data_IF_577382894296
#
_entry.id   IF_577382894296
#
_cell.length_a   1.000
_cell.length_b   1.000
_cell.length_c   1.000
_cell.angle_alpha   90.00
_cell.angle_beta   90.00
_cell.angle_gamma   90.00
#
_symmetry.space_group_name_H-M   'P 1'
#
loop_
_entity.id
_entity.type
_entity.pdbx_description
1 polymer ?
#
# COMPACT_ATOMS: atom_id res chain seq x y z
N UNK A 1 -79.04 -13.27 5.42
CA UNK A 1 -77.26 -13.71 6.58
C UNK A 1 -76.38 -14.41 6.17
N UNK A 2 -75.53 -13.64 5.15
CA UNK A 2 -74.28 -14.39 3.87
C UNK A 2 -72.93 -14.45 4.82
N UNK A 3 -72.97 -15.15 4.57
CA UNK A 3 -70.96 -15.54 5.16
C UNK A 3 -70.05 -14.46 4.61
N UNK A 4 -70.30 -13.38 4.07
CA UNK A 4 -69.50 -12.61 3.78
C UNK A 4 -68.95 -11.77 4.67
N UNK A 5 -69.26 -11.93 5.79
CA UNK A 5 -68.39 -11.40 7.51
C UNK A 5 -67.82 -12.18 8.41
N UNK A 6 -67.86 -13.44 8.28
CA UNK A 6 -66.78 -14.61 8.76
C UNK A 6 -65.35 -14.73 8.06
N UNK A 7 -65.51 -14.45 7.00
CA UNK A 7 -63.81 -14.76 6.42
C UNK A 7 -63.01 -13.50 6.68
N UNK A 8 -63.74 -11.97 6.84
CA UNK A 8 -62.67 -10.51 7.38
C UNK A 8 -61.99 -11.09 8.84
N UNK A 9 -62.64 -12.53 9.44
CA UNK A 9 -62.09 -12.17 10.57
C UNK A 9 -60.40 -13.28 10.47
N UNK A 10 -59.89 -13.51 8.97
CA UNK A 10 -59.06 -13.18 8.39
C UNK A 10 -57.37 -12.27 9.34
N UNK A 11 -57.85 -12.41 10.47
CA UNK A 11 -57.05 -11.61 11.18
C UNK A 11 -56.54 -13.02 12.61
N UNK A 12 -56.84 -14.30 12.35
CA UNK A 12 -55.22 -14.80 12.51
C UNK A 12 -53.88 -14.90 11.34
N UNK A 13 -53.50 -13.99 11.96
CA UNK A 13 -52.00 -15.07 12.66
C UNK A 13 -51.54 -16.02 11.97
N UNK A 14 -50.80 -15.32 11.11
CA UNK A 14 -49.34 -15.96 10.80
C UNK A 14 -48.77 -14.51 9.89
N UNK A 15 -48.39 -13.74 10.97
CA UNK A 15 -46.92 -14.36 11.44
C UNK A 15 -46.00 -14.14 10.54
N UNK A 16 -45.95 -13.81 9.33
CA UNK A 16 -45.06 -13.58 7.52
C UNK A 16 -45.03 -12.04 8.21
N UNK A 17 -45.92 -10.92 8.09
CA UNK A 17 -45.08 -9.58 8.44
C UNK A 17 -44.19 -9.47 9.55
N UNK A 18 -43.30 -10.35 9.83
CA UNK A 18 -42.49 -10.28 10.84
C UNK A 18 -41.02 -11.23 10.57
N UNK A 19 -40.89 -11.48 9.46
CA UNK A 19 -39.57 -12.45 9.03
C UNK A 19 -38.74 -11.86 7.87
N UNK A 20 -39.40 -10.48 7.09
CA UNK A 20 -38.62 -10.00 6.00
C UNK A 20 -38.44 -8.44 6.90
N UNK A 21 -38.15 -8.64 7.47
CA UNK A 21 -37.54 -7.13 7.98
C UNK A 21 -36.47 -6.90 8.92
N UNK A 22 -35.62 -7.92 9.09
CA UNK A 22 -34.45 -7.81 10.07
C UNK A 22 -33.72 -8.71 9.46
N UNK A 23 -33.47 -9.11 8.23
CA UNK A 23 -31.99 -9.68 7.42
C UNK A 23 -31.78 -8.40 6.45
N UNK A 24 -31.40 -6.68 7.02
CA UNK A 24 -30.72 -5.91 6.79
C UNK A 24 -29.65 -6.80 6.97
N UNK A 25 -28.22 -7.40 5.99
CA UNK A 25 -27.14 -7.78 6.49
C UNK A 25 -26.55 -6.41 7.30
N UNK A 26 -26.27 -7.00 8.33
CA UNK A 26 -25.50 -6.25 9.32
C UNK A 26 -24.52 -6.09 8.09
N UNK A 27 -23.75 -4.41 8.38
CA UNK A 27 -22.48 -4.02 7.63
C UNK A 27 -21.94 -4.59 8.26
N UNK A 28 -21.43 -5.54 8.07
CA UNK A 28 -20.09 -6.66 8.65
C UNK A 28 -19.57 -5.69 9.08
N UNK A 29 -19.43 -5.47 10.45
CA UNK A 29 -18.24 -4.64 11.71
C UNK A 29 -16.78 -5.69 10.96
N UNK A 30 -15.96 -5.18 10.62
CA UNK A 30 -14.80 -5.30 9.56
C UNK A 30 -14.39 -6.50 10.73
N UNK A 31 -14.14 -7.38 9.69
CA UNK A 31 -13.76 -8.59 10.10
C UNK A 31 -12.69 -8.48 11.26
N UNK A 32 -13.19 -8.91 12.28
CA UNK A 32 -12.37 -8.43 13.77
C UNK A 32 -10.89 -8.96 13.69
N UNK A 33 -9.25 -8.47 13.08
CA UNK A 33 -8.36 -9.40 12.95
C UNK A 33 -7.84 -10.34 14.44
N UNK A 34 -7.75 -11.12 14.00
CA UNK A 34 -7.17 -12.47 14.58
C UNK A 34 -6.13 -12.14 15.62
N UNK A 35 -5.20 -11.57 14.80
CA UNK A 35 -3.88 -10.58 15.01
C UNK A 35 -3.45 -9.11 14.16
N UNK A 36 -3.13 -7.89 15.19
CA UNK A 36 -2.58 -6.84 14.40
C UNK A 36 -1.31 -6.71 14.33
N UNK A 37 -0.86 -6.15 13.21
CA UNK A 37 0.37 -6.04 12.81
C UNK A 37 1.07 -4.76 13.34
N UNK A 38 2.62 -4.22 13.78
CA UNK A 38 3.20 -3.43 14.00
C UNK A 38 3.39 -2.30 13.05
N UNK A 39 2.90 -2.68 11.67
CA UNK A 39 3.26 -1.72 10.37
C UNK A 39 2.68 -0.74 10.86
N UNK A 40 2.75 0.55 10.45
CA UNK A 40 2.40 2.11 11.14
C UNK A 40 1.47 2.32 9.80
N UNK A 41 0.78 1.52 9.36
CA UNK A 41 0.05 1.29 7.60
C UNK A 41 0.60 0.76 6.72
N UNK A 42 -0.32 0.32 5.84
CA UNK A 42 -0.37 0.01 4.55
C UNK A 42 -0.18 1.24 3.77
N UNK A 43 0.98 1.69 2.78
CA UNK A 43 1.57 2.21 1.79
C UNK A 43 1.34 1.48 0.72
N UNK A 44 0.91 1.67 -0.39
CA UNK A 44 1.06 1.12 -1.95
C UNK A 44 2.30 1.47 -2.15
N UNK A 45 3.16 0.38 -3.20
CA UNK A 45 4.50 0.81 -3.98
C UNK A 45 4.35 1.57 -4.84
N UNK A 46 5.26 3.16 -4.40
CA UNK A 46 5.03 4.38 -5.51
C UNK A 46 6.12 4.70 -5.28
N UNK A 47 7.22 4.96 -6.13
CA UNK A 47 8.47 5.56 -6.55
C UNK A 47 8.55 6.70 -6.42
N UNK A 48 7.80 7.68 -6.07
CA UNK A 48 7.94 8.94 -5.86
C UNK A 48 7.85 9.19 -4.34
N UNK A 49 7.80 8.07 -3.88
CA UNK A 49 7.80 8.71 -2.18
C UNK A 49 9.37 8.78 -2.03
N UNK A 50 10.35 7.89 -2.30
CA UNK A 50 11.71 8.63 -1.74
C UNK A 50 12.18 10.06 -2.10
N UNK A 51 11.83 10.75 -3.04
CA UNK A 51 11.68 12.35 -3.40
C UNK A 51 10.66 13.38 -3.02
N UNK A 52 10.17 12.71 -2.19
CA UNK A 52 9.10 13.09 -0.96
C UNK A 52 9.79 13.61 0.19
N UNK A 53 10.36 12.18 0.54
CA UNK A 53 11.01 12.31 1.70
C UNK A 53 12.76 12.58 2.09
N UNK A 54 12.82 13.03 0.53
CA UNK A 54 14.40 13.43 0.54
C UNK A 54 14.01 15.29 0.78
N UNK A 55 12.55 15.48 -0.31
CA UNK A 55 12.48 17.18 0.15
C UNK A 55 12.09 18.06 1.61
N UNK A 56 11.42 17.02 2.62
CA UNK A 56 11.12 17.49 3.64
C UNK A 56 11.99 18.61 4.36
N UNK A 57 11.97 18.96 5.51
CA UNK A 57 11.99 20.04 6.35
C UNK A 57 11.71 21.42 5.55
N UNK A 58 12.13 21.87 4.22
CA UNK A 58 12.40 23.05 3.65
C UNK A 58 10.66 23.36 2.52
N UNK A 59 10.59 21.90 2.32
CA UNK A 59 9.05 21.66 1.41
C UNK A 59 7.97 22.58 2.29
N UNK A 60 7.37 23.65 1.01
CA UNK A 60 5.69 24.01 1.22
C UNK A 60 5.03 22.71 1.28
N UNK A 61 4.14 22.25 2.13
CA UNK A 61 2.78 21.20 2.19
C UNK A 61 1.62 22.03 2.51
N UNK A 62 0.73 22.59 1.30
CA UNK A 62 -0.26 23.11 1.47
C UNK A 62 -1.39 21.30 2.43
N UNK A 63 -1.76 21.79 3.57
CA UNK A 63 -2.82 21.09 3.94
C UNK A 63 -4.21 21.48 3.97
N UNK A 64 -4.98 20.54 3.27
CA UNK A 64 -6.47 20.86 3.44
C UNK A 64 -7.34 20.10 4.58
N UNK A 65 -8.48 20.53 4.79
CA UNK A 65 -9.85 20.05 5.69
C UNK A 65 -9.98 18.96 5.53
N UNK A 66 -9.63 18.09 6.93
CA UNK A 66 -10.07 16.34 6.69
C UNK A 66 -11.03 16.61 6.36
N UNK A 67 -10.98 15.16 5.38
CA UNK A 67 -12.42 14.80 4.49
C UNK A 67 -12.83 13.43 6.33
N UNK A 68 -14.27 13.73 6.54
CA UNK A 68 -15.13 12.85 6.98
C UNK A 68 -16.16 12.26 6.28
N UNK A 69 -15.58 11.43 6.07
CA UNK A 69 -16.32 10.37 4.83
C UNK A 69 -16.99 9.26 5.57
N UNK A 70 -18.74 9.93 5.11
CA UNK A 70 -19.97 9.02 5.91
C UNK A 70 -20.27 8.26 4.83
N UNK A 71 -21.27 7.09 5.69
CA UNK A 71 -22.16 6.28 4.58
C UNK A 71 -22.89 7.09 3.40
N UNK A 72 -23.76 8.29 3.62
CA UNK A 72 -24.39 9.27 3.03
C UNK A 72 -24.06 10.22 1.88
N UNK A 73 -22.53 10.85 3.05
CA UNK A 73 -21.64 11.99 2.60
C UNK A 73 -20.56 12.31 3.32
N UNK A 74 -20.25 13.61 2.84
CA UNK A 74 -18.78 13.98 2.88
C UNK A 74 -18.84 15.20 3.89
N UNK A 75 -18.40 15.28 5.18
CA UNK A 75 -17.97 16.37 5.90
C UNK A 75 -16.58 16.85 5.88
N UNK A 76 -16.14 17.70 6.64
CA UNK A 76 -14.90 18.31 6.53
C UNK A 76 -14.64 18.90 8.03
N UNK A 77 -13.27 18.32 8.58
CA UNK A 77 -12.44 19.10 9.47
C UNK A 77 -11.99 20.08 9.33
N UNK A 78 -12.19 21.75 9.60
CA UNK A 78 -10.72 22.33 9.98
C UNK A 78 -10.42 22.29 11.04
N UNK A 79 -10.69 22.00 12.30
CA UNK A 79 -9.67 21.42 13.52
C UNK A 79 -8.94 20.97 13.01
N UNK A 80 -9.29 19.53 12.45
CA UNK A 80 -8.42 18.31 11.93
C UNK A 80 -7.16 19.15 10.93
N UNK A 81 -7.53 20.18 10.38
CA UNK A 81 -6.13 20.55 8.96
C UNK A 81 -5.58 21.47 10.16
N UNK A 82 -5.89 21.88 11.00
CA UNK A 82 -5.03 23.41 11.93
C UNK A 82 -4.23 22.17 12.75
N UNK A 83 -4.93 21.21 13.37
CA UNK A 83 -3.91 19.94 14.12
C UNK A 83 -2.68 19.72 13.01
N UNK A 84 -3.25 18.88 11.69
CA UNK A 84 -2.15 18.85 11.07
C UNK A 84 -1.06 19.87 10.74
N UNK A 85 -1.83 20.99 10.53
CA UNK A 85 0.02 22.13 9.98
C UNK A 85 0.32 22.54 11.15
N UNK A 86 -0.33 22.29 12.42
CA UNK A 86 0.51 22.78 13.78
C UNK A 86 1.79 21.78 14.02
N UNK A 87 0.99 20.44 14.12
CA UNK A 87 1.96 18.99 14.00
C UNK A 87 2.67 19.11 12.61
N UNK A 88 2.92 19.53 11.61
CA UNK A 88 3.99 19.33 10.90
C UNK A 88 4.94 20.52 11.02
N UNK A 89 4.63 21.48 11.25
CA UNK A 89 5.32 22.73 11.67
C UNK A 89 6.28 22.88 12.77
N UNK A 90 5.65 21.96 14.06
CA UNK A 90 5.85 21.66 14.83
C UNK A 90 7.20 20.64 15.04
N UNK A 91 7.13 20.13 14.33
CA UNK A 91 7.78 18.30 13.88
C UNK A 91 9.27 18.78 13.36
N UNK A 92 9.12 19.77 12.41
CA UNK A 92 10.31 20.42 11.37
C UNK A 92 9.71 19.22 10.05
N UNK A 93 8.94 18.58 9.48
CA UNK A 93 8.43 18.12 8.58
C UNK A 93 8.41 18.96 7.23
N UNK A 94 7.83 19.76 7.06
CA UNK A 94 7.63 20.56 6.33
C UNK A 94 7.11 21.98 6.69
N UNK A 95 7.06 23.32 6.03
CA UNK A 95 6.47 24.42 5.68
C UNK A 95 5.16 24.07 5.84
N UNK A 96 4.30 23.82 6.70
CA UNK A 96 2.98 23.70 6.12
C UNK A 96 2.16 24.63 6.60
N UNK A 97 0.88 25.03 5.90
CA UNK A 97 0.12 25.78 5.36
C UNK A 97 -1.29 25.53 5.48
N UNK A 98 -2.46 26.16 5.86
CA UNK A 98 -3.97 25.54 5.60
C UNK A 98 -4.47 26.05 4.01
N UNK A 99 -5.03 25.03 3.19
CA UNK A 99 -5.95 25.68 2.13
C UNK A 99 -7.28 25.65 2.63
N UNK A 100 -8.09 26.62 1.51
CA UNK A 100 -9.58 26.51 1.93
C UNK A 100 -10.53 25.35 1.47
N UNK A 101 -9.68 24.63 0.25
CA UNK A 101 -10.49 23.89 -0.46
C UNK A 101 -10.91 22.60 -0.24
N UNK A 102 -12.48 22.23 -0.03
CA UNK A 102 -13.16 21.16 0.17
C UNK A 102 -13.34 19.99 -0.36
N UNK A 103 -12.38 18.90 -0.54
CA UNK A 103 -12.76 17.70 -1.57
C UNK A 103 -13.92 17.20 -1.12
N UNK A 104 -15.26 16.82 -2.16
CA UNK A 104 -16.30 15.59 -2.09
C UNK A 104 -15.81 14.86 -2.95
N UNK A 105 -15.36 13.90 -1.95
CA UNK A 105 -15.34 12.63 -2.50
C UNK A 105 -16.83 11.11 -2.81
N UNK A 106 -17.68 12.59 -2.16
CA UNK A 106 -19.55 11.35 -2.15
C UNK A 106 -19.05 10.08 -1.12
N UNK A 107 -19.90 9.56 -0.97
CA UNK A 107 -20.67 8.52 -0.19
C UNK A 107 -19.73 7.28 0.08
N UNK A 108 -19.58 6.26 0.90
CA UNK A 108 -18.81 5.24 1.20
C UNK A 108 -19.38 4.57 0.34
N UNK A 109 -19.55 3.77 -0.57
CA UNK A 109 -19.90 2.80 -1.77
C UNK A 109 -19.24 2.06 -1.63
N UNK A 110 -18.32 1.43 -1.34
CA UNK A 110 -16.81 0.59 -1.86
C UNK A 110 -17.04 -0.66 -1.20
N UNK A 111 -16.71 -2.03 -1.42
CA UNK A 111 -16.70 -3.30 -0.56
C UNK A 111 -15.80 -3.01 0.31
N UNK A 112 -14.78 -2.72 0.11
CA UNK A 112 -13.74 -2.76 0.88
C UNK A 112 -12.94 -1.67 1.12
N UNK A 113 -12.35 -1.29 2.17
CA UNK A 113 -11.25 0.13 2.29
C UNK A 113 -10.44 0.04 1.59
N UNK A 114 -9.58 -0.84 1.00
CA UNK A 114 -8.72 -1.14 -0.23
C UNK A 114 -9.18 -0.56 -1.27
N UNK A 115 -10.26 -0.79 -2.08
CA UNK A 115 -10.75 -0.21 -2.87
C UNK A 115 -11.53 1.09 -2.65
N UNK A 116 -11.72 2.01 -1.38
CA UNK A 116 -12.24 3.43 -0.98
C UNK A 116 -11.14 3.96 -1.00
N UNK A 117 -9.85 3.71 -0.65
CA UNK A 117 -8.27 4.31 -0.59
C UNK A 117 -7.89 4.55 -1.84
N UNK A 118 -7.82 3.43 -2.93
CA UNK A 118 -7.49 3.60 -4.57
C UNK A 118 -8.84 4.41 -5.05
N UNK A 119 -9.66 4.46 -4.75
CA UNK A 119 -10.89 5.53 -5.70
C UNK A 119 -10.76 6.50 -5.16
N UNK A 120 -9.87 6.78 -4.03
CA UNK A 120 -9.77 8.26 -3.15
C UNK A 120 -8.70 8.63 -3.76
N UNK A 121 -7.44 8.07 -3.85
CA UNK A 121 -6.33 8.50 -4.35
C UNK A 121 -6.49 9.06 -5.95
N UNK A 122 -7.57 8.17 -6.73
CA UNK A 122 -7.67 8.38 -8.25
C UNK A 122 -8.58 9.58 -8.57
N UNK A 123 -9.32 9.88 -7.48
CA UNK A 123 -10.15 11.46 -7.43
C UNK A 123 -9.43 12.31 -6.96
N UNK A 124 -8.61 11.97 -5.80
CA UNK A 124 -7.38 13.29 -5.61
C UNK A 124 -6.77 13.95 -6.20
N UNK A 125 -5.87 12.45 -7.06
CA UNK A 125 -5.18 12.91 -8.78
C UNK A 125 -5.67 13.37 -9.56
N UNK A 126 -6.53 13.06 -9.92
CA UNK A 126 -7.39 14.23 -11.18
C UNK A 126 -8.00 15.58 -10.37
N UNK A 127 -8.39 15.78 -9.49
CA UNK A 127 -8.84 17.14 -9.12
C UNK A 127 -7.44 17.93 -9.07
N UNK A 128 -6.47 17.24 -8.58
CA UNK A 128 -4.79 18.20 -8.64
C UNK A 128 -4.30 18.24 -9.96
N UNK A 129 -4.86 17.37 -10.69
CA UNK A 129 -3.91 17.21 -11.98
C UNK A 129 -4.38 19.25 -12.90
N UNK A 130 -5.77 19.37 -12.15
CA UNK A 130 -5.88 20.96 -13.10
C UNK A 130 -6.38 22.02 -12.01
N UNK A 131 -5.51 21.99 -10.54
CA UNK A 131 -5.79 23.09 -9.70
C UNK A 131 -3.98 22.82 -8.62
N UNK A 132 -3.90 24.19 -9.18
CA UNK A 132 -2.49 24.14 -8.43
C UNK A 132 -3.09 25.18 -6.83
N UNK A 133 -2.38 24.39 -5.66
CA UNK A 133 -2.32 25.34 -4.35
C UNK A 133 -1.51 26.02 -4.18
N UNK A 134 -0.36 26.34 -4.89
CA UNK A 134 1.03 26.89 -4.92
C UNK A 134 2.32 26.67 -3.44
N UNK A 135 1.91 25.47 -2.86
CA UNK A 135 2.79 24.28 -2.37
C UNK A 135 3.42 23.62 -3.25
N UNK A 136 4.39 23.14 -3.18
CA UNK A 136 5.45 21.71 -3.36
C UNK A 136 4.49 20.68 -3.26
N UNK A 137 3.67 20.35 -2.38
CA UNK A 137 2.85 19.15 -2.32
C UNK A 137 1.49 19.76 -1.55
N UNK A 138 0.50 18.43 -1.63
CA UNK A 138 -0.66 18.95 -1.42
C UNK A 138 -0.85 17.77 -0.30
N UNK A 139 -1.21 17.99 1.41
CA UNK A 139 -1.83 16.65 1.90
C UNK A 139 -3.27 16.96 2.26
N UNK A 140 -3.75 15.63 2.40
CA UNK A 140 -5.35 15.25 2.26
C UNK A 140 -5.55 13.86 3.38
N UNK A 141 -5.74 13.96 4.22
CA UNK A 141 -5.85 13.09 5.10
C UNK A 141 -7.89 12.95 4.97
N UNK A 142 -8.09 11.89 5.25
CA UNK A 142 -9.35 11.26 5.24
C UNK A 142 -9.88 10.42 6.16
N UNK A 143 -11.18 10.41 7.05
CA UNK A 143 -11.48 9.34 7.93
C UNK A 143 -12.82 8.95 7.67
N UNK A 144 -12.50 7.56 7.66
CA UNK A 144 -13.89 6.35 6.91
C UNK A 144 -14.89 6.35 8.50
N UNK A 145 -16.26 7.20 8.44
CA UNK A 145 -16.69 7.03 9.28
C UNK A 145 -17.86 6.49 9.48
N UNK A 146 -18.63 5.15 8.81
CA UNK A 146 -19.96 4.54 8.39
C UNK A 146 -21.12 5.28 9.19
N UNK A 147 -20.96 4.98 10.29
CA UNK A 147 -22.28 4.40 11.52
C UNK A 147 -21.96 5.73 12.16
N UNK A 148 -21.55 7.00 12.11
CA UNK A 148 -20.99 8.38 12.86
C UNK A 148 -20.53 8.17 14.36
N UNK A 149 -20.32 6.58 14.99
CA UNK A 149 -19.73 6.43 16.35
C UNK A 149 -18.33 5.83 16.29
N UNK A 150 -17.52 5.67 14.60
CA UNK A 150 -16.12 4.79 15.15
C UNK A 150 -15.87 5.13 13.90
N UNK A 151 -14.45 5.21 13.64
CA UNK A 151 -13.44 5.26 13.03
C UNK A 151 -13.10 4.16 12.54
N UNK A 152 -13.93 4.19 10.99
CA UNK A 152 -13.23 2.46 10.52
C UNK A 152 -11.96 2.58 9.46
N UNK A 153 -11.24 3.54 9.64
CA UNK A 153 -10.02 3.72 8.96
C UNK A 153 -9.66 5.26 8.74
N UNK A 154 -8.46 5.64 8.21
CA UNK A 154 -7.68 7.16 8.61
C UNK A 154 -6.59 6.12 6.79
N UNK A 155 -7.04 7.50 5.97
CA UNK A 155 -6.24 7.51 4.80
C UNK A 155 -5.61 8.88 4.40
N UNK A 156 -4.65 8.70 4.23
CA UNK A 156 -3.28 10.17 3.50
C UNK A 156 -2.99 9.94 2.79
N UNK A 157 -3.13 11.15 1.76
CA UNK A 157 -2.96 11.66 0.64
C UNK A 157 -1.77 12.61 0.07
N UNK A 158 -0.68 12.30 -0.45
CA UNK A 158 0.23 13.59 -0.52
C UNK A 158 0.42 13.63 -2.20
N UNK A 159 0.06 14.68 -2.74
CA UNK A 159 0.30 15.04 -3.73
C UNK A 159 1.58 15.71 -4.40
N UNK A 160 2.30 15.79 -5.47
CA UNK A 160 2.95 16.37 -5.75
C UNK A 160 1.93 18.07 -6.55
N UNK A 161 2.75 19.34 -6.90
CA UNK A 161 2.28 20.14 -7.21
C UNK A 161 1.58 19.67 -8.98
N UNK A 162 1.72 18.67 -9.65
CA UNK A 162 1.43 18.08 -10.68
C UNK A 162 -0.27 17.33 -10.31
N UNK A 163 -0.23 16.97 -8.94
CA UNK A 163 -1.59 16.34 -8.80
C UNK A 163 -1.32 14.61 -8.61
N UNK A 164 -0.21 13.94 -9.01
CA UNK A 164 0.55 12.64 -8.72
C UNK A 164 1.01 12.81 -7.62
N UNK A 165 0.46 11.28 -7.24
CA UNK A 165 0.73 10.94 -6.05
C UNK A 165 2.07 10.68 -5.58
N UNK A 166 2.46 11.73 -4.75
CA UNK A 166 4.18 11.26 -3.85
C UNK A 166 4.28 10.65 -2.77
N UNK A 167 3.13 10.00 -2.20
CA UNK A 167 3.11 9.50 -0.90
C UNK A 167 1.91 9.16 -0.21
N UNK A 168 1.33 8.27 0.05
CA UNK A 168 0.12 7.72 0.46
C UNK A 168 -0.36 6.36 1.26
N UNK A 169 -1.12 6.23 2.34
CA UNK A 169 -0.99 5.21 3.16
C UNK A 169 -2.96 5.20 3.70
N UNK A 170 -2.90 3.78 4.07
CA UNK A 170 -4.00 3.39 4.89
C UNK A 170 -4.19 2.80 6.34
N UNK A 171 -4.64 3.21 7.15
CA UNK A 171 -4.86 2.54 9.00
C UNK A 171 -6.13 2.22 9.14
N UNK A 172 -6.08 0.67 9.52
CA UNK A 172 -7.45 0.54 10.31
C UNK A 172 -6.77 -0.80 10.97
N UNK A 173 -7.98 -1.71 11.29
CA UNK A 173 -8.26 -2.25 13.17
C UNK A 173 -6.78 -3.02 12.74
N UNK A 174 -6.82 -3.57 11.40
CA UNK A 174 -5.73 -4.55 11.30
C UNK A 174 -3.73 -4.20 11.33
N UNK A 175 -3.89 -2.31 11.97
CA UNK A 175 -2.65 -2.21 12.62
C UNK A 175 -2.96 -1.57 14.42
N UNK A 176 -1.93 -2.44 15.12
CA UNK A 176 -1.58 -2.46 16.30
C UNK A 176 -2.11 -0.83 16.21
N UNK A 177 -1.59 0.08 16.02
CA UNK A 177 -1.76 1.36 16.60
C UNK A 177 -3.12 2.28 16.45
N UNK A 178 -4.03 1.74 15.42
CA UNK A 178 -5.11 1.98 15.16
C UNK A 178 -5.81 1.32 16.35
N UNK A 179 -6.00 -0.11 16.23
CA UNK A 179 -6.23 -0.83 17.67
C UNK A 179 -6.04 0.16 18.57
N UNK A 180 -5.00 -0.08 19.35
CA UNK A 180 -5.21 0.16 20.33
C UNK A 180 -5.65 2.00 20.52
N UNK A 181 -5.85 2.66 19.69
CA UNK A 181 -6.27 4.23 19.77
C UNK A 181 -7.81 3.62 20.53
N UNK A 182 -8.71 2.72 20.01
CA UNK A 182 -10.31 2.27 20.59
C UNK A 182 -10.91 4.13 20.09
N UNK A 183 -10.98 4.25 18.25
CA UNK A 183 -11.36 5.01 17.83
C UNK A 183 -13.00 5.13 17.38
N UNK A 184 -13.56 5.19 18.73
CA UNK A 184 -15.01 5.55 19.14
C UNK A 184 -15.34 6.46 19.90
N UNK A 185 -16.69 7.32 19.47
CA UNK A 185 -16.99 8.29 20.13
C UNK A 185 -17.90 7.75 21.78
N UNK A 186 -17.52 8.63 22.40
CA UNK A 186 -18.14 7.50 24.05
C UNK A 186 -19.18 8.17 24.07
N UNK A 187 -19.91 9.03 23.20
CA UNK A 187 -21.85 9.20 23.10
C UNK A 187 -22.18 9.72 21.63
N UNK A 188 -23.89 9.99 21.47
CA UNK A 188 -24.07 10.10 20.44
C UNK A 188 -24.04 11.84 20.19
N UNK A 189 -22.69 12.91 21.35
CA UNK A 189 -22.87 14.22 21.42
C UNK A 189 -21.68 14.72 20.04
N UNK A 190 -22.11 15.77 19.96
CA UNK A 190 -20.57 16.89 18.87
C UNK A 190 -19.34 16.55 19.37
N UNK A 191 -19.44 16.90 20.60
CA UNK A 191 -18.21 17.02 21.24
C UNK A 191 -17.56 15.80 21.76
N UNK A 192 -17.89 14.93 21.88
CA UNK A 192 -17.83 13.10 21.69
C UNK A 192 -17.28 13.00 19.90
N UNK A 193 -18.13 13.07 18.92
CA UNK A 193 -17.85 13.06 17.78
C UNK A 193 -16.18 13.89 17.37
N UNK A 194 -16.25 15.12 18.03
CA UNK A 194 -15.08 15.89 17.26
C UNK A 194 -14.03 15.95 18.60
N UNK A 195 -13.97 15.02 19.50
CA UNK A 195 -12.89 14.57 20.29
C UNK A 195 -12.13 12.62 19.49
N UNK A 196 -13.16 12.02 18.65
CA UNK A 196 -13.06 10.96 18.22
C UNK A 196 -12.05 11.38 16.99
N UNK A 197 -12.57 12.52 16.32
CA UNK A 197 -11.71 13.17 15.33
C UNK A 197 -10.43 13.48 15.19
N UNK A 198 -10.56 14.10 16.35
CA UNK A 198 -9.65 14.50 17.33
C UNK A 198 -8.54 13.74 16.90
N UNK A 199 -8.78 12.48 17.32
CA UNK A 199 -7.42 11.25 18.39
C UNK A 199 -7.28 10.92 17.15
N UNK A 200 -8.40 10.77 16.15
CA UNK A 200 -7.94 9.81 14.58
C UNK A 200 -6.78 10.95 13.85
N UNK A 201 -6.97 12.07 14.03
CA UNK A 201 -6.04 12.50 13.13
C UNK A 201 -4.69 12.47 14.12
N UNK A 202 -5.06 12.63 15.48
CA UNK A 202 -3.58 11.97 15.78
C UNK A 202 -2.56 10.97 15.42
N UNK A 203 -3.67 10.00 15.35
CA UNK A 203 -3.12 8.60 14.90
C UNK A 203 -2.69 8.39 13.86
N UNK A 204 -3.26 9.30 13.27
CA UNK A 204 -2.71 9.49 11.44
C UNK A 204 -1.71 10.15 11.28
N UNK A 205 -1.18 11.05 12.17
CA UNK A 205 -0.37 11.96 12.31
C UNK A 205 1.37 10.76 12.87
N UNK A 206 1.10 10.37 13.72
CA UNK A 206 2.03 9.14 14.26
C UNK A 206 2.26 8.24 13.27
N UNK A 207 1.48 8.04 12.33
CA UNK A 207 1.17 7.04 11.64
C UNK A 207 2.08 7.57 10.52
N UNK A 208 2.00 9.04 9.69
CA UNK A 208 2.91 9.79 8.69
C UNK A 208 4.28 9.58 9.21
N UNK A 209 4.51 10.27 10.94
CA UNK A 209 5.77 10.47 11.01
C UNK A 209 6.49 8.97 11.08
N UNK A 210 5.99 7.45 11.93
CA UNK A 210 6.25 6.43 11.34
C UNK A 210 6.65 6.37 10.19
N UNK A 211 5.84 6.11 8.63
CA UNK A 211 5.90 5.87 7.58
C UNK A 211 7.63 6.71 6.79
N UNK A 212 7.42 7.87 7.61
CA UNK A 212 8.44 8.80 6.69
C UNK A 212 10.07 8.30 7.92
N UNK A 213 9.49 7.94 8.62
CA UNK A 213 11.11 7.09 9.83
C UNK A 213 11.69 6.10 9.02
N UNK A 214 10.52 5.41 8.54
CA UNK A 214 10.75 4.10 8.11
C UNK A 214 11.29 3.94 6.55
N UNK A 215 10.80 5.07 5.90
CA UNK A 215 11.59 5.31 4.75
C UNK A 215 12.84 6.20 4.58
N UNK A 216 12.78 7.10 5.63
CA UNK A 216 14.34 7.84 5.90
C UNK A 216 15.29 6.38 6.29
N UNK A 217 14.97 5.58 6.85
CA UNK A 217 15.95 4.63 7.42
C UNK A 217 16.12 4.17 6.37
N UNK A 218 15.22 3.25 5.44
CA UNK A 218 15.69 2.76 4.40
C UNK A 218 16.38 3.31 3.42
N UNK A 219 16.32 4.68 3.14
CA UNK A 219 16.95 5.76 1.99
C UNK A 219 18.30 5.54 2.66
N UNK A 220 18.56 6.37 3.84
CA UNK A 220 19.80 5.92 4.23
C UNK A 220 20.68 4.55 4.93
N UNK A 221 19.83 3.80 5.10
CA UNK A 221 20.00 2.29 4.71
C UNK A 221 20.60 1.98 3.07
N UNK A 222 20.26 2.12 2.00
CA UNK A 222 20.39 3.16 0.51
C UNK A 222 21.33 3.64 0.32
N UNK A 223 21.62 4.79 0.70
CA UNK A 223 22.89 5.70 0.60
C UNK A 223 23.87 5.35 1.53
N UNK A 224 23.73 4.09 2.36
CA UNK A 224 24.69 3.12 3.10
C UNK A 224 24.95 1.75 2.55
N UNK A 225 24.06 1.19 1.16
CA UNK A 225 24.33 -0.01 0.03
C UNK A 225 24.64 0.60 -0.81
N UNK A 226 25.98 1.00 -0.70
CA UNK A 226 27.49 0.96 -0.92
C UNK A 226 27.81 -0.10 0.09
N UNK A 227 27.22 -0.93 0.58
CA UNK A 227 27.58 -1.81 1.47
C UNK A 227 28.26 -3.01 0.61
N UNK A 228 29.34 -3.75 1.42
CA UNK A 228 29.96 -5.20 1.03
C UNK A 228 29.68 -5.83 0.11
N UNK A 229 30.28 -6.53 -0.33
CA UNK A 229 29.60 -7.52 -1.87
C UNK A 229 28.51 -8.25 -0.90
N UNK A 230 26.95 -8.66 -0.95
CA UNK A 230 26.82 -9.22 -0.65
C UNK A 230 27.06 -11.04 -1.00
N UNK A 231 27.02 -12.02 0.05
CA UNK A 231 26.76 -13.45 -0.41
C UNK A 231 25.12 -13.67 -0.13
N UNK A 232 25.06 -14.15 -1.21
CA UNK A 232 23.46 -14.02 -1.68
C UNK A 232 23.11 -15.57 -2.04
N UNK A 233 23.07 -16.59 -0.68
CA UNK A 233 22.47 -17.90 -0.93
C UNK A 233 23.71 -18.74 -1.70
N UNK A 234 23.96 -18.88 -2.92
CA UNK A 234 24.63 -19.22 -3.80
C UNK A 234 25.24 -18.72 -4.86
N UNK A 235 25.22 -17.11 -4.45
CA UNK A 235 25.86 -16.42 -5.52
C UNK A 235 26.57 -15.19 -4.58
N UNK A 236 28.05 -14.88 -5.48
CA UNK A 236 28.98 -14.28 -5.10
C UNK A 236 28.83 -12.79 -5.86
N UNK A 237 28.09 -11.79 -5.18
CA UNK A 237 28.59 -10.71 -6.59
C UNK A 237 28.59 -9.77 -5.86
N UNK A 238 29.59 -8.60 -6.74
CA UNK A 238 30.55 -7.91 -7.57
C UNK A 238 29.04 -6.84 -8.13
N UNK A 239 28.94 -6.02 -7.58
CA UNK A 239 28.35 -4.31 -7.94
C UNK A 239 28.96 -3.68 -8.54
N UNK A 240 28.13 -3.43 -9.88
CA UNK A 240 29.08 -2.94 -10.87
C UNK A 240 28.53 -1.23 -11.01
N UNK A 241 27.49 -1.11 -10.76
CA UNK A 241 26.35 0.31 -10.55
C UNK A 241 24.75 0.09 -9.94
N UNK A 242 24.53 1.16 -9.51
CA UNK A 242 23.11 1.62 -8.70
C UNK A 242 22.33 0.46 -9.40
N UNK A 243 22.15 0.06 -10.87
CA UNK A 243 21.00 -0.87 -11.65
C UNK A 243 21.83 -2.30 -12.08
N UNK A 244 23.04 -2.48 -11.93
CA UNK A 244 23.52 -3.88 -12.18
C UNK A 244 24.43 -4.07 -11.54
N UNK A 245 24.59 -5.92 -11.18
CA UNK A 245 25.55 -6.33 -10.29
C UNK A 245 26.00 -7.14 -11.26
N UNK A 246 27.13 -7.92 -11.27
CA UNK A 246 27.86 -9.16 -12.19
C UNK A 246 27.78 -9.95 -10.39
N UNK A 247 27.44 -11.22 -11.16
CA UNK A 247 27.36 -12.18 -9.94
C UNK A 247 27.99 -13.40 -10.50
N UNK A 248 28.54 -14.13 -9.82
CA UNK A 248 29.44 -15.47 -9.94
C UNK A 248 28.63 -16.78 -9.50
N UNK A 249 28.90 -17.69 -9.93
CA UNK A 249 27.78 -19.00 -9.36
C UNK A 249 28.92 -19.82 -9.61
N UNK A 250 28.47 -20.80 -8.78
CA UNK A 250 29.07 -22.28 -9.20
C UNK A 250 28.29 -23.00 -9.47
N UNK A 251 28.01 -24.12 -10.76
CA UNK A 251 26.90 -25.00 -11.22
C UNK A 251 26.58 -26.18 -10.59
N UNK A 252 27.59 -26.59 -9.87
CA UNK A 252 27.98 -27.56 -8.69
C UNK A 252 27.10 -27.17 -7.97
N UNK A 253 27.08 -26.33 -6.99
CA UNK A 253 25.66 -25.35 -6.09
C UNK A 253 24.78 -26.00 -6.37
N UNK A 254 24.42 -26.17 -7.31
CA UNK A 254 22.87 -26.52 -7.93
C UNK A 254 22.68 -28.16 -8.18
N UNK A 255 21.18 -28.06 -7.52
CA UNK A 255 20.79 -29.70 -8.04
C UNK A 255 19.89 -29.76 -9.26
N UNK A 256 20.27 -30.97 -9.75
CA UNK A 256 19.09 -31.50 -10.63
C UNK A 256 19.40 -31.03 -12.12
N UNK A 257 18.51 -31.34 -13.33
CA UNK A 257 18.41 -30.79 -14.44
C UNK A 257 18.79 -29.72 -15.01
N UNK A 258 19.37 -29.08 -16.19
CA UNK A 258 19.55 -28.01 -16.86
C UNK A 258 18.59 -26.97 -16.59
N UNK A 259 17.41 -27.14 -16.75
CA UNK A 259 16.01 -26.83 -16.13
C UNK A 259 15.59 -26.46 -14.96
N UNK A 260 16.11 -27.27 -14.02
CA UNK A 260 15.93 -27.02 -12.58
C UNK A 260 17.20 -26.48 -11.54
N UNK A 261 18.97 -26.27 -12.51
CA UNK A 261 19.53 -25.54 -12.16
C UNK A 261 18.91 -23.71 -12.52
N UNK A 262 18.61 -23.98 -13.79
CA UNK A 262 18.31 -22.59 -14.04
C UNK A 262 17.23 -21.80 -13.48
N UNK A 263 15.99 -22.34 -13.01
CA UNK A 263 14.81 -21.98 -12.09
C UNK A 263 15.53 -21.77 -10.65
N UNK A 264 16.08 -22.30 -10.23
CA UNK A 264 17.02 -22.39 -8.70
C UNK A 264 18.31 -21.18 -9.15
N UNK A 265 18.39 -20.48 -10.00
CA UNK A 265 19.52 -19.43 -10.43
C UNK A 265 18.73 -18.23 -10.61
N UNK A 266 17.66 -18.39 -11.26
CA UNK A 266 16.42 -17.19 -11.44
C UNK A 266 15.80 -16.87 -10.01
N UNK A 267 15.48 -18.05 -9.14
CA UNK A 267 15.13 -18.04 -7.42
C UNK A 267 16.38 -16.63 -7.20
N UNK A 268 17.38 -16.80 -6.58
CA UNK A 268 18.27 -16.79 -5.98
C UNK A 268 18.73 -15.02 -6.92
N UNK A 269 18.65 -15.19 -8.23
CA UNK A 269 18.37 -13.72 -8.85
C UNK A 269 17.12 -12.76 -8.48
N UNK A 270 16.14 -13.74 -8.12
CA UNK A 270 14.40 -12.87 -8.20
C UNK A 270 14.96 -11.93 -6.10
N UNK A 271 15.50 -13.02 -5.22
CA UNK A 271 15.86 -12.70 -3.99
C UNK A 271 16.58 -11.56 -3.74
N UNK A 272 17.95 -11.50 -4.82
CA UNK A 272 18.60 -10.65 -4.59
C UNK A 272 18.03 -9.36 -5.38
N UNK A 273 16.99 -9.19 -6.63
CA UNK A 273 16.24 -7.98 -6.71
C UNK A 273 15.64 -7.42 -5.92
N UNK A 274 15.23 -8.18 -4.98
CA UNK A 274 14.27 -7.99 -4.14
C UNK A 274 14.52 -7.02 -3.17
N UNK A 275 16.06 -7.84 -2.42
CA UNK A 275 16.44 -6.73 -1.69
C UNK A 275 17.20 -5.86 -2.05
N UNK A 276 17.84 -5.92 -3.30
CA UNK A 276 18.13 -4.55 -3.38
C UNK A 276 17.11 -3.21 -3.75
N UNK A 277 16.15 -3.77 -3.66
CA UNK A 277 14.54 -3.20 -3.58
C UNK A 277 13.99 -2.91 -5.03
N UNK A 278 14.33 -3.82 -5.80
CA UNK A 278 13.77 -3.34 -6.98
C UNK A 278 12.68 -4.80 -7.61
N UNK A 279 11.75 -4.47 -8.59
CA UNK A 279 10.45 -4.89 -9.03
C UNK A 279 10.65 -6.39 -10.05
N UNK A 280 12.08 -5.96 -10.68
CA UNK A 280 11.80 -6.66 -11.91
C UNK A 280 13.53 -6.46 -12.01
N UNK A 281 13.83 -7.91 -13.34
CA UNK A 281 15.37 -8.27 -13.67
C UNK A 281 15.42 -8.28 -14.90
N UNK A 282 16.60 -8.99 -14.89
CA UNK A 282 17.00 -9.48 -16.44
C UNK A 282 18.39 -9.57 -16.29
N UNK A 283 18.58 -10.47 -16.58
CA UNK A 283 19.92 -11.63 -16.58
C UNK A 283 20.39 -11.56 -17.95
N UNK A 284 21.94 -10.96 -17.87
CA UNK A 284 22.70 -10.71 -19.64
C UNK A 284 24.22 -11.01 -19.36
N UNK A 285 25.09 -10.93 -20.25
CA UNK A 285 26.55 -11.16 -20.65
C UNK A 285 27.01 -12.33 -19.67
N UNK A 286 26.16 -13.65 -20.07
CA UNK A 286 26.88 -14.87 -19.93
C UNK A 286 28.30 -14.99 -19.91
N UNK A 287 29.44 -15.79 -19.20
CA UNK A 287 30.71 -15.64 -18.95
C UNK A 287 30.76 -17.02 -18.23
N UNK A 288 31.51 -18.03 -19.14
CA UNK A 288 32.16 -19.25 -18.56
C UNK A 288 33.28 -18.89 -18.10
N UNK A 289 33.54 -19.04 -16.85
CA UNK A 289 34.62 -18.91 -16.18
C UNK A 289 35.49 -20.16 -15.73
N UNK A 290 36.91 -20.33 -15.16
CA UNK A 290 37.57 -21.50 -14.48
C UNK A 290 36.80 -22.40 -13.65
N UNK A 291 36.73 -23.90 -13.78
CA UNK A 291 36.44 -24.77 -12.68
C UNK A 291 34.78 -24.87 -12.40
N UNK A 292 34.18 -24.53 -13.78
CA UNK A 292 32.59 -24.80 -13.55
C UNK A 292 32.16 -23.28 -13.13
N UNK A 293 32.67 -22.42 -12.82
CA UNK A 293 32.12 -21.03 -12.49
C UNK A 293 31.64 -20.84 -13.78
N UNK A 294 30.41 -19.48 -13.15
CA UNK A 294 29.50 -18.60 -14.09
C UNK A 294 29.38 -17.61 -13.88
N UNK A 295 29.72 -16.56 -14.57
CA UNK A 295 29.59 -15.31 -14.33
C UNK A 295 28.24 -14.73 -15.35
N UNK A 296 27.13 -13.73 -14.43
CA UNK A 296 26.46 -12.86 -15.50
C UNK A 296 26.27 -11.96 -14.53
N UNK A 297 25.86 -10.56 -15.56
CA UNK A 297 25.30 -9.48 -14.96
C UNK A 297 23.77 -9.47 -15.39
N UNK A 298 23.50 -8.86 -13.80
CA UNK A 298 22.14 -8.41 -13.42
C UNK A 298 21.88 -7.14 -13.76
N UNK A 299 20.82 -6.93 -14.28
CA UNK A 299 19.94 -5.84 -14.50
C UNK A 299 18.75 -5.55 -13.75
N UNK A 300 18.68 -4.30 -12.97
CA UNK A 300 17.33 -4.38 -12.13
C UNK A 300 16.95 -2.82 -12.80
N UNK A 301 14.82 -3.33 -12.05
CA UNK A 301 14.32 -2.02 -12.62
C UNK A 301 12.92 -1.53 -11.78
N UNK A 302 12.60 -1.11 -11.33
CA UNK A 302 11.52 -0.87 -10.85
C UNK A 302 10.27 -1.11 -11.75
N UNK A 303 10.71 -0.57 -12.96
CA UNK A 303 9.39 -1.22 -14.31
C UNK A 303 10.13 -1.35 -15.09
N UNK A 304 8.78 -2.68 -15.89
CA UNK A 304 9.83 -3.03 -16.96
C UNK A 304 10.21 -2.01 -17.87
N UNK A 305 11.54 -1.83 -18.52
CA UNK A 305 12.00 -1.07 -19.95
C UNK A 305 11.28 -1.38 -20.47
N UNK A 306 10.66 -0.43 -21.92
CA UNK A 306 10.48 -0.14 -22.97
C UNK A 306 11.03 -1.25 -24.05
N UNK A 307 9.64 -1.99 -24.93
CA UNK A 307 10.66 -2.83 -25.88
C UNK A 307 11.17 -4.47 -25.72
N UNK A 308 11.16 -4.63 -24.44
CA UNK A 308 11.66 -5.34 -23.31
C UNK A 308 10.34 -6.68 -23.41
N UNK A 309 10.65 -7.72 -24.12
CA UNK A 309 9.49 -8.62 -23.29
C UNK A 309 9.48 -8.71 -21.51
N UNK A 310 8.15 -8.41 -21.27
CA UNK A 310 7.76 -9.29 -19.68
C UNK A 310 7.60 -10.51 -19.66
N UNK A 311 8.60 -11.34 -19.48
CA UNK A 311 7.93 -13.24 -18.71
C UNK A 311 7.44 -12.86 -17.43
N UNK A 312 6.01 -13.57 -17.33
CA UNK A 312 5.07 -13.47 -16.12
C UNK A 312 4.97 -15.17 -16.10
N UNK A 313 5.36 -15.18 -14.76
CA UNK A 313 5.13 -17.07 -14.32
C UNK A 313 4.26 -17.19 -13.36
N UNK A 314 3.64 -17.79 -13.74
CA UNK A 314 2.09 -18.03 -12.33
C UNK A 314 2.59 -19.43 -11.62
N UNK A 315 3.22 -20.24 -12.41
CA UNK A 315 3.39 -21.78 -11.69
C UNK A 315 4.82 -22.15 -12.31
N UNK A 316 5.26 -23.23 -12.12
CA UNK A 316 6.60 -23.56 -12.03
C UNK A 316 6.52 -24.38 -13.00
N UNK A 317 5.86 -24.79 -13.98
CA UNK A 317 6.07 -25.49 -15.32
C UNK A 317 6.07 -24.01 -16.40
N UNK A 318 5.28 -23.39 -16.29
CA UNK A 318 5.35 -22.00 -17.04
C UNK A 318 6.80 -21.47 -17.15
N UNK A 319 8.02 -22.18 -16.90
CA UNK A 319 9.23 -21.20 -16.36
C UNK A 319 10.09 -21.88 -17.80
N UNK A 320 9.22 -23.38 -18.00
CA UNK A 320 10.25 -23.84 -19.41
C UNK A 320 9.07 -23.72 -20.69
N UNK A 321 8.06 -22.54 -20.35
CA UNK A 321 7.55 -21.90 -21.50
C UNK A 321 8.24 -20.56 -22.10
N UNK A 322 9.19 -20.25 -21.61
CA UNK A 322 9.56 -18.66 -21.60
C UNK A 322 10.96 -18.62 -22.38
N UNK A 323 10.54 -18.55 -23.26
CA UNK A 323 10.97 -18.06 -24.91
C UNK A 323 12.42 -17.28 -24.33
N UNK A 324 13.60 -17.77 -24.38
CA UNK A 324 14.76 -16.83 -24.51
C UNK A 324 15.20 -15.96 -23.08
N UNK A 325 15.27 -16.30 -21.86
CA UNK A 325 15.34 -16.14 -20.75
C UNK A 325 16.53 -14.75 -20.27
N UNK A 326 17.10 -14.67 -21.58
CA UNK A 326 18.31 -13.95 -21.50
C UNK A 326 17.84 -12.65 -22.22
N UNK A 327 16.59 -12.41 -22.71
CA UNK A 327 16.08 -11.34 -23.22
C UNK A 327 14.90 -11.07 -22.78
N UNK A 328 14.82 -11.66 -21.91
CA UNK A 328 13.50 -11.26 -20.94
C UNK A 328 13.38 -10.39 -19.68
N UNK A 329 12.75 -9.43 -19.07
CA UNK A 329 12.08 -8.89 -18.02
C UNK A 329 11.43 -9.54 -17.03
N UNK A 330 12.20 -10.39 -15.83
CA UNK A 330 10.85 -11.03 -14.93
C UNK A 330 10.72 -10.11 -13.91
N UNK A 331 9.73 -10.39 -13.13
CA UNK A 331 8.58 -9.75 -12.65
C UNK A 331 9.61 -10.54 -10.91
N UNK A 332 10.30 -10.21 -10.09
CA UNK A 332 11.37 -10.43 -8.92
C UNK A 332 10.26 -11.45 -8.09
N UNK A 333 9.17 -10.29 -7.41
CA UNK A 333 8.09 -10.94 -6.19
C UNK A 333 7.24 -12.52 -7.19
N UNK A 334 6.89 -12.38 -8.09
CA UNK A 334 6.16 -13.93 -8.64
C UNK A 334 7.29 -14.75 -8.80
N UNK A 335 8.26 -14.76 -9.27
CA UNK A 335 9.46 -15.66 -8.89
C UNK A 335 9.94 -16.12 -7.60
N UNK A 336 10.17 -14.99 -6.92
CA UNK A 336 10.26 -15.28 -5.37
C UNK A 336 8.83 -16.10 -4.62
N UNK A 337 7.57 -16.11 -5.29
CA UNK A 337 6.53 -16.73 -4.65
C UNK A 337 7.49 -18.34 -5.02
N UNK A 338 7.26 -18.62 -6.75
CA UNK A 338 7.62 -19.69 -7.05
C UNK A 338 8.06 -20.65 -6.43
N UNK A 339 9.51 -20.00 -6.20
CA UNK A 339 10.63 -20.45 -5.50
C UNK A 339 10.31 -20.88 -3.99
N UNK A 340 9.53 -20.23 -3.00
CA UNK A 340 9.06 -20.55 -1.82
C UNK A 340 8.31 -21.45 -2.01
N UNK A 341 7.22 -22.08 -3.22
CA UNK A 341 6.19 -22.77 -2.90
C UNK A 341 6.93 -24.20 -3.53
N UNK A 342 8.43 -23.98 -4.18
CA UNK A 342 9.00 -25.43 -4.59
C UNK A 342 9.94 -25.74 -3.59
N UNK A 343 10.19 -24.82 -2.29
CA UNK A 343 11.18 -25.42 -1.31
C UNK A 343 10.18 -25.60 -0.40
N UNK A 344 8.98 -25.50 -0.22
CA UNK A 344 7.66 -25.81 0.50
C UNK A 344 7.06 -27.26 0.37
N UNK A 345 7.53 -27.63 -0.80
CA UNK A 345 6.89 -28.93 -1.10
C UNK A 345 7.42 -30.21 -0.79
N UNK A 346 7.15 -31.61 0.07
CA UNK A 346 7.58 -32.18 0.85
C UNK A 346 9.02 -33.14 -0.30
#
# INVERSE_FOLDING_TARGET
MNISNAIRFLVLLTSVFLAALTLWPAVNLADEPGQTIADPGFRPVNGRAPGFVEALGDTRIVVLPTIVRRQERTAHSFASQDQIVAYLNAQGIAVATPGPRRIDLGPLRRPSQWEIFQAGERAIAEIFAAYDTGGDYTLIMELLVPGNQAVFGIEVYIVNRQGQSAFSFLLNAHHEMFAAAQLEARNSSEEARQEMIRKATQVGLEALARQIDHLQAHLTAQDGRFGPPMSHGRLAETVIDETSSRVSVNTDDFVGLAAEKALQLTCECAALTLDRGFRYFSIDERAELADGQHSFRILFFESPPAGRPLASVTAPEDFAGIPNLESAVLQAREFAEICRMLAGSP
#
